data_IF_491778472685
#
_entry.id   IF_491778472685
#
_cell.length_a   1.000
_cell.length_b   1.000
_cell.length_c   1.000
_cell.angle_alpha   90.00
_cell.angle_beta   90.00
_cell.angle_gamma   90.00
#
_symmetry.space_group_name_H-M   'P 1'
#
loop_
_entity.id
_entity.type
_entity.pdbx_description
1 polymer ?
#
# COMPACT_ATOMS: atom_id res chain seq x y z
N UNK A 1 -33.74 -13.36 -5.19
CA UNK A 1 -34.42 -12.31 -5.27
C UNK A 1 -35.35 -11.52 -6.15
N UNK A 2 -36.34 -11.83 -6.98
CA UNK A 2 -36.73 -10.83 -7.47
C UNK A 2 -37.38 -9.77 -7.23
N UNK A 3 -36.75 -8.48 -8.76
CA UNK A 3 -37.19 -7.24 -8.51
C UNK A 3 -38.27 -7.19 -7.93
N UNK A 4 -39.64 -7.81 -8.14
CA UNK A 4 -40.59 -7.90 -7.43
C UNK A 4 -40.60 -7.70 -6.14
N UNK A 5 -39.66 -8.34 -5.30
CA UNK A 5 -39.96 -8.59 -4.05
C UNK A 5 -39.14 -6.95 -3.70
N UNK A 6 -38.28 -6.21 -3.95
CA UNK A 6 -37.96 -4.75 -3.84
C UNK A 6 -39.04 -3.91 -3.68
N UNK A 7 -38.89 -3.04 -2.73
CA UNK A 7 -39.94 -1.89 -2.13
C UNK A 7 -39.26 -1.17 -3.29
N UNK A 8 -39.70 -0.69 -4.21
CA UNK A 8 -40.22 0.48 -5.34
C UNK A 8 -40.46 1.69 -4.55
N UNK A 9 -39.34 2.66 -4.34
CA UNK A 9 -39.17 3.98 -3.12
C UNK A 9 -39.22 5.29 -4.57
N UNK A 10 -38.42 5.25 -5.51
CA UNK A 10 -38.69 5.88 -6.81
C UNK A 10 -38.86 5.77 -8.07
N UNK A 11 -38.41 6.81 -8.60
CA UNK A 11 -38.29 6.22 -10.16
C UNK A 11 -37.46 5.47 -10.83
N UNK A 12 -37.01 4.47 -10.81
CA UNK A 12 -35.78 3.40 -11.19
C UNK A 12 -35.14 3.05 -9.75
N UNK A 13 -35.45 3.19 -8.71
CA UNK A 13 -34.89 2.90 -6.86
C UNK A 13 -35.76 2.23 -6.74
N UNK A 14 -35.05 0.86 -6.36
CA UNK A 14 -35.74 -0.22 -5.73
C UNK A 14 -34.30 0.10 -3.73
N UNK A 15 -35.87 -0.83 -2.83
CA UNK A 15 -34.89 -0.82 -1.75
C UNK A 15 -34.99 -2.08 -1.28
N UNK A 16 -34.08 -2.83 -0.85
CA UNK A 16 -34.09 -4.01 0.19
C UNK A 16 -34.20 -3.50 1.45
N UNK A 17 -35.19 -3.55 2.04
CA UNK A 17 -35.32 -3.11 3.66
C UNK A 17 -34.50 -4.35 4.28
N UNK A 18 -34.30 -3.31 5.47
CA UNK A 18 -33.05 -3.91 6.47
C UNK A 18 -33.23 -5.10 7.17
N UNK A 19 -33.00 -6.32 6.75
CA UNK A 19 -33.43 -7.54 7.50
C UNK A 19 -32.06 -8.11 7.91
N UNK A 20 -32.25 -9.13 9.08
CA UNK A 20 -31.46 -10.29 9.64
C UNK A 20 -30.32 -9.22 10.27
N UNK A 21 -28.90 -9.27 10.16
CA UNK A 21 -27.58 -8.81 10.53
C UNK A 21 -27.51 -7.46 9.24
N UNK A 22 -28.31 -7.22 8.45
CA UNK A 22 -27.61 -6.25 8.01
C UNK A 22 -27.91 -4.65 8.62
N UNK A 23 -26.83 -3.84 8.77
CA UNK A 23 -26.49 -2.68 9.27
C UNK A 23 -27.25 -1.26 8.47
N UNK A 24 -27.54 -1.30 7.36
CA UNK A 24 -28.12 -0.76 6.40
C UNK A 24 -29.06 -1.39 5.61
N UNK A 25 -30.34 -0.23 4.96
CA UNK A 25 -30.94 -0.95 4.16
C UNK A 25 -30.24 -1.16 2.42
N UNK A 26 -30.50 -1.82 1.57
CA UNK A 26 -29.78 -1.54 0.18
C UNK A 26 -30.63 -1.06 -0.66
N UNK A 27 -29.53 -0.28 -1.69
CA UNK A 27 -30.61 0.42 -2.62
C UNK A 27 -29.56 -0.36 -4.27
N UNK A 28 -30.81 -0.16 -4.61
CA UNK A 28 -30.51 -0.63 -6.64
C UNK A 28 -31.16 0.36 -7.10
N UNK A 29 -30.19 1.07 -8.17
CA UNK A 29 -30.90 1.89 -9.25
C UNK A 29 -30.62 1.16 -10.42
N UNK A 30 -32.22 0.86 -10.95
CA UNK A 30 -32.34 0.27 -12.11
C UNK A 30 -33.89 0.37 -12.82
N UNK A 31 -33.61 0.78 -13.77
CA UNK A 31 -34.56 0.47 -15.03
C UNK A 31 -35.70 -0.18 -14.89
N UNK A 32 -37.15 0.40 -14.76
CA UNK A 32 -38.38 -0.96 -14.97
C UNK A 32 -38.14 -2.24 -15.63
N UNK A 33 -37.59 -1.75 -16.76
CA UNK A 33 -37.45 -3.13 -18.15
C UNK A 33 -36.19 -3.96 -18.01
N UNK A 34 -35.44 -4.13 -16.73
CA UNK A 34 -34.80 -4.69 -17.00
C UNK A 34 -34.29 -5.18 -15.35
N UNK A 35 -33.70 -6.78 -15.66
CA UNK A 35 -34.02 -7.68 -14.18
C UNK A 35 -32.78 -7.58 -13.43
N UNK A 36 -32.99 -7.84 -12.07
CA UNK A 36 -32.05 -7.78 -10.80
C UNK A 36 -31.40 -9.30 -10.75
N UNK A 37 -30.12 -9.37 -11.10
CA UNK A 37 -29.87 -10.98 -11.06
C UNK A 37 -29.90 -11.17 -9.32
N UNK A 38 -30.61 -12.42 -9.11
CA UNK A 38 -30.47 -12.89 -7.72
C UNK A 38 -29.67 -13.03 -6.60
N UNK A 39 -28.37 -13.24 -7.15
CA UNK A 39 -27.32 -13.49 -6.38
C UNK A 39 -26.73 -12.50 -6.38
N UNK A 40 -26.60 -11.26 -7.13
CA UNK A 40 -26.50 -9.75 -6.90
C UNK A 40 -26.67 -9.38 -6.26
N UNK A 41 -28.37 -9.27 -5.90
CA UNK A 41 -28.98 -8.68 -5.41
C UNK A 41 -28.53 -9.24 -3.38
N UNK A 42 -28.34 -10.53 -3.81
CA UNK A 42 -27.54 -10.95 -2.14
C UNK A 42 -26.76 -10.41 -1.77
N UNK A 43 -25.33 -10.57 -2.73
CA UNK A 43 -24.65 -9.42 -2.77
C UNK A 43 -24.65 -8.17 -1.86
N UNK A 44 -25.51 -7.20 -2.18
CA UNK A 44 -25.79 -6.21 -1.45
C UNK A 44 -26.27 -6.17 -0.38
N UNK A 45 -27.03 -7.44 0.60
CA UNK A 45 -27.62 -7.25 1.80
C UNK A 45 -26.11 -8.23 2.09
N UNK A 46 -25.25 -8.99 1.50
CA UNK A 46 -23.95 -8.96 2.48
C UNK A 46 -23.24 -8.12 2.50
N UNK A 47 -22.84 -7.19 1.94
CA UNK A 47 -22.52 -5.92 2.05
C UNK A 47 -22.98 -5.19 2.93
N UNK A 48 -24.17 -4.99 3.02
CA UNK A 48 -24.86 -4.39 4.08
C UNK A 48 -24.84 -4.47 5.66
N UNK A 49 -24.35 -5.98 5.56
CA UNK A 49 -23.97 -6.85 6.94
C UNK A 49 -22.40 -5.81 7.53
N UNK A 50 -21.84 -5.50 6.48
CA UNK A 50 -20.41 -4.98 6.83
C UNK A 50 -19.99 -4.20 8.11
N UNK A 51 -19.27 -3.98 9.02
CA UNK A 51 -19.54 -2.61 9.93
C UNK A 51 -18.74 -1.60 9.42
N UNK A 52 -19.37 -0.26 9.87
CA UNK A 52 -19.51 0.86 9.74
C UNK A 52 -19.70 1.39 8.34
N UNK A 53 -20.43 0.45 7.93
CA UNK A 53 -20.97 0.91 6.25
C UNK A 53 -22.13 2.44 6.36
N UNK A 54 -22.12 3.16 6.19
CA UNK A 54 -22.89 4.29 5.92
C UNK A 54 -23.90 4.23 5.11
N UNK A 55 -25.51 4.61 5.38
CA UNK A 55 -26.71 4.66 5.01
C UNK A 55 -27.10 3.75 3.90
N UNK A 56 -26.87 3.41 3.21
CA UNK A 56 -27.01 2.22 2.00
C UNK A 56 -25.70 1.48 1.31
N UNK A 57 -26.20 0.21 1.62
CA UNK A 57 -25.34 -0.61 0.35
C UNK A 57 -25.97 -0.57 -0.93
N UNK A 58 -24.97 -0.20 -2.00
CA UNK A 58 -26.08 0.60 -3.73
C UNK A 58 -24.92 -0.61 -4.59
N UNK A 59 -26.45 -0.57 -5.49
CA UNK A 59 -26.15 -1.07 -6.64
C UNK A 59 -26.89 -0.43 -7.70
N UNK A 60 -26.11 -0.39 -8.79
CA UNK A 60 -26.40 0.33 -10.06
C UNK A 60 -26.39 0.04 -11.25
N UNK A 61 -26.98 0.45 -12.04
CA UNK A 61 -27.77 -0.11 -13.43
C UNK A 61 -27.03 -1.40 -13.94
N UNK A 62 -25.51 -1.73 -13.97
CA UNK A 62 -24.89 -2.56 -14.61
C UNK A 62 -24.55 -3.58 -13.74
N UNK A 63 -25.53 -3.93 -12.75
CA UNK A 63 -24.98 -4.49 -11.39
C UNK A 63 -25.13 -6.19 -11.82
N UNK A 64 -24.06 -6.82 -11.37
CA UNK A 64 -24.22 -8.65 -11.48
C UNK A 64 -22.97 -9.04 -10.48
N UNK A 65 -22.96 -9.92 -10.52
CA UNK A 65 -22.28 -11.17 -9.73
C UNK A 65 -20.75 -10.66 -9.46
N UNK A 66 -20.24 -10.80 -8.67
CA UNK A 66 -18.95 -9.96 -8.10
C UNK A 66 -18.04 -11.25 -7.50
N UNK A 67 -16.85 -10.78 -6.52
CA UNK A 67 -16.28 -11.38 -6.04
C UNK A 67 -16.61 -10.96 -4.00
N UNK A 68 -17.73 -11.22 -3.53
CA UNK A 68 -17.93 -10.82 -2.36
C UNK A 68 -18.73 -9.33 -2.57
N UNK A 69 -18.73 -8.59 -3.33
CA UNK A 69 -19.34 -7.63 -3.35
C UNK A 69 -19.92 -7.12 -5.09
N UNK A 70 -20.89 -7.00 -5.21
CA UNK A 70 -21.23 -7.11 -6.73
C UNK A 70 -20.55 -6.06 -7.68
N UNK A 71 -20.21 -6.85 -8.70
CA UNK A 71 -19.52 -5.33 -9.82
C UNK A 71 -20.76 -4.57 -9.75
N UNK A 72 -20.42 -3.70 -10.01
CA UNK A 72 -21.38 -1.82 -9.98
C UNK A 72 -21.68 -1.64 -8.68
N UNK A 73 -21.35 -2.20 -7.84
CA UNK A 73 -21.64 -2.40 -6.40
C UNK A 73 -21.10 -0.82 -5.48
N UNK A 74 -21.76 -0.13 -5.05
CA UNK A 74 -21.08 0.58 -4.23
C UNK A 74 -21.54 1.24 -2.35
N UNK A 75 -20.06 1.21 -1.91
CA UNK A 75 -20.80 0.86 -0.37
C UNK A 75 -19.35 2.26 0.56
N UNK A 76 -20.40 2.63 1.06
CA UNK A 76 -19.44 3.91 2.06
C UNK A 76 -19.31 3.29 3.21
N UNK A 77 -18.22 3.61 4.01
CA UNK A 77 -17.49 2.87 5.38
C UNK A 77 -17.16 4.19 5.70
N UNK A 78 -17.48 4.39 7.91
CA UNK A 78 -16.64 5.00 8.23
C UNK A 78 -15.23 5.05 8.65
N UNK A 79 -14.35 6.09 9.14
CA UNK A 79 -12.62 5.88 8.46
C UNK A 79 -12.14 5.52 9.92
N UNK A 80 -13.06 4.93 11.07
CA UNK A 80 -12.61 4.49 12.19
C UNK A 80 -13.15 3.46 12.92
N UNK A 81 -14.86 3.12 12.28
CA UNK A 81 -15.21 1.99 12.77
C UNK A 81 -15.52 1.01 11.35
N UNK A 82 -15.27 1.31 10.21
CA UNK A 82 -15.28 0.76 9.32
C UNK A 82 -14.38 -0.69 8.75
N UNK A 83 -14.66 -0.73 7.66
CA UNK A 83 -13.79 -1.74 7.09
C UNK A 83 -13.14 -1.77 5.82
N UNK A 84 -11.95 -1.98 5.60
CA UNK A 84 -11.95 -1.76 4.16
C UNK A 84 -11.59 -3.46 3.52
N UNK A 85 -12.48 -3.98 2.19
CA UNK A 85 -12.63 -5.03 1.77
C UNK A 85 -12.18 -4.84 0.34
N UNK A 86 -11.28 -5.61 -0.06
CA UNK A 86 -10.40 -5.87 -1.29
C UNK A 86 -11.58 -6.83 -2.90
N UNK A 87 -12.59 -7.35 -2.33
CA UNK A 87 -13.66 -7.54 -3.04
C UNK A 87 -14.62 -6.49 -3.41
N UNK A 88 -14.48 -5.15 -2.18
CA UNK A 88 -15.52 -4.15 -2.67
C UNK A 88 -14.32 -3.18 -3.56
N UNK A 89 -13.58 -3.74 -4.12
CA UNK A 89 -12.86 -2.68 -4.85
C UNK A 89 -12.40 -3.31 -6.05
N UNK A 90 -12.31 -4.36 -6.11
CA UNK A 90 -12.05 -5.89 -7.36
C UNK A 90 -10.59 -5.97 -7.43
N UNK A 91 -10.53 -7.06 -8.58
CA UNK A 91 -9.39 -7.72 -8.89
C UNK A 91 -8.27 -6.96 -9.36
N UNK A 92 -8.99 -5.95 -10.93
CA UNK A 92 -8.52 -5.10 -11.48
C UNK A 92 -7.89 -4.06 -10.84
N UNK A 93 -7.11 -4.21 -9.98
CA UNK A 93 -6.41 -2.66 -9.61
C UNK A 93 -4.69 -2.36 -9.82
N UNK A 94 -4.43 -1.56 -10.94
CA UNK A 94 -3.45 -0.91 -10.99
C UNK A 94 -2.31 -2.18 -10.43
N UNK A 95 -1.86 -2.77 -11.85
CA UNK A 95 -1.05 -3.97 -11.41
C UNK A 95 0.06 -3.83 -11.86
N UNK A 96 1.84 -4.10 -11.48
CA UNK A 96 2.74 -4.33 -12.40
C UNK A 96 3.50 -5.66 -12.56
N UNK A 97 3.67 -5.54 -13.38
CA UNK A 97 4.54 -7.67 -13.71
C UNK A 97 5.34 -8.07 -12.75
N UNK A 98 5.00 -9.23 -12.54
CA UNK A 98 5.81 -9.65 -11.18
C UNK A 98 7.20 -9.52 -11.25
N UNK A 99 7.81 -8.74 -12.42
CA UNK A 99 9.35 -9.24 -12.33
C UNK A 99 9.60 -7.62 -12.55
N UNK A 100 8.96 -6.84 -12.33
CA UNK A 100 9.25 -5.31 -11.53
C UNK A 100 9.68 -5.38 -10.44
N UNK A 101 10.86 -4.91 -10.14
CA UNK A 101 11.80 -4.65 -8.53
C UNK A 101 10.72 -3.79 -7.56
N UNK A 102 11.12 -4.01 -6.72
CA UNK A 102 10.54 -2.93 -5.68
C UNK A 102 11.78 -2.89 -4.80
N UNK A 103 11.98 -1.76 -3.88
CA UNK A 103 13.13 -1.52 -2.93
C UNK A 103 12.36 -1.60 -1.34
N UNK A 104 13.11 -2.48 -0.38
CA UNK A 104 12.82 -2.85 0.90
C UNK A 104 13.24 -0.85 1.52
N UNK A 105 12.75 -1.41 2.45
CA UNK A 105 13.04 -0.39 3.23
C UNK A 105 14.97 -0.05 3.80
N UNK A 106 15.12 -1.37 3.40
CA UNK A 106 16.92 -1.54 3.65
C UNK A 106 17.53 -1.03 2.26
N UNK A 107 16.89 -0.72 1.29
CA UNK A 107 17.69 -0.89 -0.40
C UNK A 107 17.84 -2.13 -1.31
N UNK A 108 17.10 -3.16 -0.19
CA UNK A 108 17.17 -4.23 -1.38
C UNK A 108 16.33 -4.23 -2.52
N UNK A 109 16.63 -4.57 -3.44
CA UNK A 109 15.64 -4.64 -4.99
C UNK A 109 15.42 -6.23 -5.08
N UNK A 110 13.95 -6.50 -4.67
CA UNK A 110 13.45 -7.57 -5.28
C UNK A 110 12.24 -7.48 -6.26
N UNK A 111 12.40 -9.09 -7.05
CA UNK A 111 10.92 -8.63 -7.84
C UNK A 111 9.95 -8.96 -6.70
N UNK A 112 8.78 -8.28 -7.22
CA UNK A 112 7.31 -8.18 -7.00
C UNK A 112 6.89 -10.15 -6.55
N UNK A 113 7.00 -10.69 -7.37
CA UNK A 113 6.55 -11.94 -7.53
C UNK A 113 7.57 -13.04 -6.45
N UNK A 114 8.69 -12.11 -6.32
CA UNK A 114 9.28 -12.95 -4.50
C UNK A 114 9.04 -12.85 -3.67
N UNK A 115 7.82 -11.74 -3.37
CA UNK A 115 8.13 -10.93 -2.13
C UNK A 115 7.03 -11.59 -1.48
N UNK A 116 6.62 -12.41 -2.24
CA UNK A 116 5.61 -13.81 -1.02
C UNK A 116 6.69 -14.77 -0.28
N UNK A 117 7.60 -14.99 -1.19
CA UNK A 117 8.25 -16.13 -0.50
C UNK A 117 8.71 -14.76 0.99
N UNK A 118 9.04 -13.54 0.94
CA UNK A 118 9.42 -12.79 2.63
C UNK A 118 8.32 -12.76 3.06
N UNK A 119 6.81 -13.23 3.29
CA UNK A 119 6.25 -13.32 4.24
C UNK A 119 5.98 -14.75 5.21
N UNK A 120 5.52 -14.06 6.25
CA UNK A 120 5.27 -15.25 7.08
C UNK A 120 3.46 -15.82 6.86
N UNK A 121 3.55 -17.11 6.96
CA UNK A 121 2.06 -17.06 6.49
C UNK A 121 1.55 -17.70 8.48
N UNK A 122 0.24 -17.12 8.95
CA UNK A 122 0.33 -17.01 9.80
C UNK A 122 -1.55 -17.56 9.69
N UNK A 123 -1.79 -19.03 10.06
CA UNK A 123 -2.87 -19.84 10.34
C UNK A 123 -3.47 -19.30 11.18
N UNK A 124 -5.05 -18.33 11.55
CA UNK A 124 -5.50 -18.21 12.25
C UNK A 124 -7.03 -18.62 12.26
N UNK A 125 -7.24 -19.39 13.35
CA UNK A 125 -8.29 -20.68 13.17
C UNK A 125 -9.39 -19.81 14.07
N UNK A 126 -10.83 -19.26 13.55
CA UNK A 126 -11.68 -18.64 14.18
C UNK A 126 -13.09 -18.69 13.66
N UNK A 127 -13.83 -19.84 14.56
CA UNK A 127 -14.93 -20.22 14.63
C UNK A 127 -14.83 -21.31 12.86
N UNK A 128 -14.13 -22.03 13.19
CA UNK A 128 -14.04 -23.29 11.93
C UNK A 128 -13.75 -22.94 10.97
N UNK A 129 -13.29 -21.38 11.10
CA UNK A 129 -12.47 -20.84 9.41
C UNK A 129 -10.94 -20.60 9.39
N UNK A 130 -10.38 -21.42 9.07
CA UNK A 130 -8.90 -21.43 8.89
C UNK A 130 -8.44 -20.64 8.19
N UNK A 131 -8.34 -18.79 8.75
CA UNK A 131 -8.09 -17.60 7.58
C UNK A 131 -6.14 -17.78 7.90
N UNK A 132 -6.09 -17.88 6.68
CA UNK A 132 -4.32 -17.67 6.10
C UNK A 132 -3.59 -16.13 5.89
N UNK A 133 -3.40 -15.68 7.29
CA UNK A 133 -3.18 -14.62 7.00
C UNK A 133 -1.31 -14.49 6.55
N UNK A 134 -1.32 -13.70 5.53
CA UNK A 134 -0.07 -13.22 4.97
C UNK A 134 1.00 -12.07 5.79
N UNK A 135 1.69 -12.38 6.47
CA UNK A 135 2.83 -10.60 7.10
C UNK A 135 3.89 -10.57 6.67
N UNK A 136 3.97 -9.27 6.16
CA UNK A 136 5.36 -8.79 6.02
C UNK A 136 6.13 -8.34 6.63
N UNK A 137 7.36 -8.94 7.63
CA UNK A 137 7.98 -7.66 8.46
C UNK A 137 8.85 -6.49 7.70
N UNK A 138 8.81 -6.70 6.50
CA UNK A 138 9.79 -5.83 5.54
C UNK A 138 8.23 -4.84 5.10
N UNK A 139 8.80 -3.22 5.51
CA UNK A 139 8.05 -2.15 4.94
C UNK A 139 8.94 -1.87 3.91
N UNK A 140 7.50 -0.86 2.96
CA UNK A 140 8.29 -0.23 1.74
C UNK A 140 8.43 1.00 1.78
N UNK A 141 9.51 1.99 1.24
CA UNK A 141 9.43 2.99 1.11
C UNK A 141 8.19 3.69 0.29
N UNK A 142 7.65 4.58 0.66
CA UNK A 142 6.21 5.26 -0.30
C UNK A 142 6.49 6.77 -0.07
N UNK A 143 6.27 7.60 -1.04
CA UNK A 143 6.20 9.20 -1.13
C UNK A 143 4.87 9.40 -0.85
N UNK A 144 4.82 10.53 0.53
CA UNK A 144 3.99 10.50 0.89
C UNK A 144 3.91 12.12 0.38
N UNK A 145 2.83 12.33 -0.45
CA UNK A 145 2.77 13.32 -0.98
C UNK A 145 2.17 15.22 -0.46
N UNK A 146 1.93 14.87 0.78
CA UNK A 146 1.60 16.03 1.85
C UNK A 146 3.01 16.78 2.04
N UNK A 147 3.95 16.02 2.55
CA UNK A 147 5.30 16.65 3.19
C UNK A 147 6.33 16.18 1.88
N UNK A 148 6.30 15.61 0.92
CA UNK A 148 6.99 15.32 0.02
C UNK A 148 8.29 14.28 0.42
N UNK A 149 8.04 13.32 1.45
CA UNK A 149 9.08 12.99 2.08
C UNK A 149 9.13 11.28 1.42
N UNK A 150 9.93 10.52 1.62
CA UNK A 150 9.75 9.18 1.42
C UNK A 150 9.41 8.23 3.45
N UNK A 151 8.71 7.27 3.26
CA UNK A 151 8.15 7.06 4.69
C UNK A 151 8.16 5.63 4.40
N UNK A 152 8.35 4.65 5.40
CA UNK A 152 8.58 3.12 5.11
C UNK A 152 7.28 2.97 5.81
N UNK A 153 6.36 2.20 5.11
CA UNK A 153 5.44 1.50 5.36
C UNK A 153 4.93 0.37 4.89
N UNK A 154 3.76 -1.03 5.77
CA UNK A 154 3.88 -2.10 6.04
C UNK A 154 2.81 -2.12 5.01
N UNK A 155 2.72 -3.47 4.83
CA UNK A 155 2.08 -4.10 3.73
C UNK A 155 1.09 -4.42 4.50
N UNK A 156 -0.01 -4.26 3.68
CA UNK A 156 -1.51 -5.10 4.38
C UNK A 156 -2.09 -6.20 3.47
N UNK A 157 -1.71 -5.56 2.38
CA UNK A 157 -2.48 -6.73 1.32
C UNK A 157 -1.10 -6.96 0.48
N UNK A 158 -1.31 -8.41 -0.35
CA UNK A 158 -0.68 -8.83 -1.25
C UNK A 158 -1.31 -9.45 -2.25
N UNK A 159 -1.32 -8.96 -3.59
CA UNK A 159 -2.70 -9.90 -4.44
C UNK A 159 -1.72 -10.01 -6.15
N UNK A 160 -2.16 -10.99 -6.52
CA UNK A 160 -1.89 -11.35 -8.00
C UNK A 160 -2.84 -11.84 -8.89
N UNK A 161 -3.17 -11.04 -9.99
CA UNK A 161 -3.68 -11.69 -11.05
C UNK A 161 -3.38 -12.50 -12.42
N UNK A 162 -4.08 -13.06 -13.43
CA UNK A 162 -3.32 -12.82 -14.74
C UNK A 162 -3.70 -11.90 -15.03
N UNK A 163 -3.26 -11.34 -16.23
CA UNK A 163 -3.82 -10.06 -17.13
C UNK A 163 -3.69 -10.44 -18.61
N UNK A 164 -4.71 -10.20 -19.38
CA UNK A 164 -4.60 -10.76 -20.63
C UNK A 164 -4.03 -9.46 -21.52
N UNK A 165 -3.84 -8.07 -21.22
CA UNK A 165 -3.30 -7.22 -22.03
C UNK A 165 -1.75 -6.71 -20.75
N UNK A 166 -0.68 -5.95 -21.14
CA UNK A 166 0.57 -5.37 -20.64
C UNK A 166 0.96 -4.58 -21.17
N UNK A 167 1.12 -3.38 -20.79
CA UNK A 167 1.31 -2.35 -21.62
C UNK A 167 2.82 -1.90 -21.06
N UNK A 168 3.81 -1.70 -22.01
CA UNK A 168 5.58 -0.95 -21.81
C UNK A 168 5.78 0.52 -21.85
N UNK A 169 6.09 1.26 -20.52
CA UNK A 169 6.51 2.78 -20.88
C UNK A 169 8.08 2.14 -20.80
N UNK A 170 8.43 3.23 -21.98
CA UNK A 170 10.02 3.42 -22.11
C UNK A 170 10.26 4.74 -21.81
N UNK A 171 11.10 5.36 -21.39
CA UNK A 171 11.46 6.62 -21.00
C UNK A 171 12.69 6.45 -21.48
N UNK A 172 12.85 8.03 -22.01
CA UNK A 172 14.41 8.24 -22.78
C UNK A 172 15.30 8.20 -22.00
N UNK A 173 15.67 7.84 -20.75
CA UNK A 173 16.52 7.56 -19.35
C UNK A 173 16.79 6.13 -19.91
N UNK A 174 15.99 5.07 -20.68
CA UNK A 174 16.21 3.59 -20.88
C UNK A 174 15.43 3.11 -19.88
N UNK A 175 15.21 3.39 -18.87
CA UNK A 175 14.25 2.68 -17.68
C UNK A 175 12.82 2.55 -18.74
N UNK A 176 12.40 1.34 -18.27
CA UNK A 176 11.52 0.37 -18.55
C UNK A 176 10.68 0.12 -17.17
N UNK A 177 9.63 -0.33 -17.43
CA UNK A 177 8.23 -0.64 -16.37
C UNK A 177 7.06 -1.06 -17.28
N UNK A 178 6.74 -2.55 -17.03
CA UNK A 178 5.12 -3.34 -17.50
C UNK A 178 4.02 -3.11 -16.21
N UNK A 179 2.83 -2.61 -16.82
CA UNK A 179 1.86 -2.41 -16.16
C UNK A 179 0.46 -2.58 -17.08
N UNK A 180 -0.21 -2.79 -16.02
CA UNK A 180 -1.62 -2.96 -17.07
C UNK A 180 -2.05 -1.53 -17.32
N UNK A 181 -3.34 -1.29 -18.10
CA UNK A 181 -3.56 -0.02 -18.66
C UNK A 181 -3.83 1.12 -17.69
N UNK A 182 -4.48 0.46 -16.54
CA UNK A 182 -5.45 1.48 -15.27
C UNK A 182 -3.91 2.33 -14.64
N UNK A 183 -2.90 1.15 -14.31
CA UNK A 183 -2.10 1.71 -13.29
C UNK A 183 -1.51 2.78 -13.45
N UNK A 184 -1.61 3.65 -12.17
CA UNK A 184 -1.25 5.08 -12.43
C UNK A 184 -0.31 5.40 -12.20
N UNK A 185 0.75 6.14 -12.77
CA UNK A 185 1.95 6.67 -12.61
C UNK A 185 2.37 8.67 -12.36
N UNK A 186 3.01 8.46 -11.54
CA UNK A 186 3.23 10.06 -10.95
C UNK A 186 3.96 11.01 -11.92
N UNK A 187 3.23 11.96 -12.82
CA UNK A 187 3.54 13.08 -13.51
C UNK A 187 3.92 14.62 -12.51
N UNK A 188 3.91 15.24 -13.61
CA UNK A 188 4.45 16.77 -12.95
C UNK A 188 2.49 17.26 -12.54
N UNK A 189 1.48 16.51 -12.95
CA UNK A 189 0.03 17.11 -13.03
C UNK A 189 -0.89 16.39 -11.93
N UNK A 190 0.03 15.39 -11.37
CA UNK A 190 -0.25 14.15 -10.06
C UNK A 190 -0.92 13.08 -11.06
N UNK A 191 -1.08 11.42 -10.79
CA UNK A 191 -1.17 10.40 -10.69
C UNK A 191 -2.04 9.90 -12.43
N UNK A 192 -1.31 9.65 -13.35
CA UNK A 192 -2.14 9.30 -14.39
C UNK A 192 -1.96 7.87 -14.51
N UNK A 193 -3.08 7.12 -15.09
CA UNK A 193 -2.94 5.83 -15.94
C UNK A 193 -2.07 6.19 -17.30
N UNK A 194 -1.79 4.37 -17.73
CA UNK A 194 -1.58 4.74 -18.89
C UNK A 194 -1.97 4.89 -19.59
N UNK A 195 -3.36 4.83 -20.10
CA UNK A 195 -4.32 5.22 -20.72
C UNK A 195 -4.69 6.87 -20.88
N UNK A 196 -4.33 7.56 -19.92
CA UNK A 196 -4.58 8.99 -19.68
C UNK A 196 -3.07 9.61 -20.07
N UNK A 197 -1.71 8.75 -20.32
CA UNK A 197 -0.90 9.53 -20.40
C UNK A 197 -0.50 9.89 -21.69
N UNK A 198 0.34 10.79 -22.21
CA UNK A 198 0.46 11.80 -22.96
C UNK A 198 1.30 11.41 -23.75
N UNK A 199 1.86 11.57 -25.05
CA UNK A 199 3.68 11.15 -26.04
C UNK A 199 4.15 12.06 -25.06
N UNK A 200 5.32 11.47 -24.98
CA UNK A 200 6.58 12.42 -23.97
C UNK A 200 6.21 13.56 -22.63
N UNK A 201 5.57 12.43 -22.03
CA UNK A 201 4.90 13.50 -20.52
C UNK A 201 6.26 13.14 -19.73
N UNK A 202 6.42 13.72 -18.53
CA UNK A 202 7.25 13.67 -17.55
C UNK A 202 7.26 12.53 -16.38
N UNK A 203 7.77 11.43 -16.36
CA UNK A 203 7.09 10.52 -14.52
C UNK A 203 8.32 10.67 -14.11
N UNK A 204 7.98 10.84 -12.90
CA UNK A 204 8.71 10.96 -11.59
C UNK A 204 9.50 9.14 -11.29
N UNK A 205 10.47 9.25 -11.66
CA UNK A 205 11.30 7.86 -11.13
C UNK A 205 12.32 7.79 -10.27
N UNK A 206 12.48 6.72 -9.36
CA UNK A 206 13.79 6.65 -8.58
C UNK A 206 14.88 6.45 -9.85
N UNK A 207 16.19 6.57 -9.32
CA UNK A 207 16.96 6.25 -10.03
C UNK A 207 18.14 4.83 -9.01
N UNK A 208 17.93 4.95 -8.03
CA UNK A 208 18.53 3.93 -7.51
C UNK A 208 17.41 2.62 -7.33
N UNK A 209 18.50 1.85 -7.93
CA UNK A 209 17.92 0.53 -8.45
C UNK A 209 18.14 -0.69 -7.03
N UNK A 210 18.33 -0.02 -5.76
CA UNK A 210 18.61 -0.94 -5.24
C UNK A 210 19.79 -1.69 -4.97
N UNK A 211 20.15 -2.82 -4.14
CA UNK A 211 21.31 -3.64 -4.20
C UNK A 211 20.59 -4.72 -4.23
N UNK A 212 21.14 -5.69 -5.44
CA UNK A 212 21.00 -6.67 -6.23
C UNK A 212 21.20 -7.71 -4.27
N UNK A 213 20.17 -8.78 -4.52
CA UNK A 213 20.18 -10.19 -3.43
C UNK A 213 21.63 -10.31 -3.05
N UNK A 214 22.28 -9.80 -1.82
CA UNK A 214 23.02 -10.86 -1.22
C UNK A 214 22.14 -12.05 -0.48
N UNK A 215 22.42 -12.69 0.66
CA UNK A 215 21.95 -13.91 1.92
C UNK A 215 20.88 -12.82 2.07
N UNK A 216 19.79 -13.86 2.65
CA UNK A 216 19.07 -12.95 3.65
C UNK A 216 19.28 -12.22 4.80
N UNK A 217 19.70 -10.75 4.86
CA UNK A 217 20.30 -10.72 6.57
C UNK A 217 18.95 -10.56 6.95
N UNK A 218 19.02 -10.80 8.21
CA UNK A 218 18.13 -10.95 9.43
C UNK A 218 18.01 -9.15 9.47
N UNK A 219 17.16 -8.58 9.97
CA UNK A 219 16.71 -7.13 10.77
C UNK A 219 17.59 -6.82 11.07
N UNK A 220 18.25 -7.58 12.51
CA UNK A 220 19.83 -6.64 13.15
C UNK A 220 20.70 -6.95 12.62
N UNK A 221 21.12 -7.75 11.82
CA UNK A 221 22.31 -7.21 10.64
C UNK A 221 22.01 -6.19 9.36
N UNK A 222 20.60 -6.09 8.66
CA UNK A 222 20.30 -5.24 7.92
C UNK A 222 20.49 -3.62 8.84
N UNK A 223 20.17 -3.89 9.76
CA UNK A 223 20.11 -2.59 10.60
C UNK A 223 22.20 -2.39 10.99
N UNK A 224 22.68 -3.35 11.38
CA UNK A 224 24.09 -2.88 11.69
C UNK A 224 24.35 -2.63 10.86
N UNK A 225 24.43 -3.30 9.42
CA UNK A 225 25.35 -2.61 8.06
C UNK A 225 24.69 -0.75 7.65
N UNK A 226 23.60 -0.97 8.44
CA UNK A 226 23.03 0.68 8.16
C UNK A 226 23.86 1.38 8.48
N UNK A 227 23.71 1.25 9.85
CA UNK A 227 24.60 2.16 10.98
C UNK A 227 25.95 2.22 10.71
N UNK A 228 26.86 0.92 10.73
CA UNK A 228 28.24 1.02 9.73
C UNK A 228 28.39 2.29 8.63
N UNK A 229 27.73 1.90 7.71
CA UNK A 229 27.74 2.77 6.61
C UNK A 229 27.75 4.12 6.74
N UNK A 230 26.62 4.67 8.20
CA UNK A 230 26.65 5.97 8.34
C UNK A 230 28.31 6.51 9.32
N UNK A 231 28.29 5.61 10.04
CA UNK A 231 29.49 5.68 10.35
C UNK A 231 30.52 5.97 9.96
N UNK A 232 30.64 5.43 8.90
CA UNK A 232 32.14 5.39 8.19
C UNK A 232 31.76 6.69 7.08
N UNK A 233 30.54 7.24 6.88
CA UNK A 233 30.60 7.86 5.81
C UNK A 233 30.25 9.83 6.80
N UNK A 234 29.63 9.55 7.91
CA UNK A 234 29.37 11.00 8.80
C UNK A 234 29.40 10.41 10.33
N UNK A 235 30.48 9.79 10.74
CA UNK A 235 30.50 9.34 12.08
C UNK A 235 31.96 8.95 12.14
N UNK A 236 32.63 8.67 13.64
CA UNK A 236 33.44 7.71 13.90
C UNK A 236 33.37 6.62 15.15
N UNK A 237 34.19 5.79 15.26
CA UNK A 237 34.53 4.79 16.05
C UNK A 237 35.61 5.43 16.75
N UNK A 238 35.75 5.27 18.30
CA UNK A 238 36.71 5.62 19.32
C UNK A 238 36.76 5.09 20.16
N UNK A 239 38.19 4.13 20.72
CA UNK A 239 38.44 3.70 22.34
C UNK A 239 38.47 4.74 23.49
N UNK A 240 37.72 4.29 23.68
CA UNK A 240 37.64 4.93 25.93
C UNK A 240 37.61 4.15 26.42
N UNK A 241 38.83 3.97 27.65
CA UNK A 241 38.90 3.14 28.76
C UNK A 241 38.49 2.03 28.56
N UNK A 242 38.76 0.73 27.70
CA UNK A 242 38.52 -0.43 27.04
C UNK A 242 37.02 -0.78 26.70
N UNK A 243 36.46 0.64 26.41
CA UNK A 243 35.18 0.23 25.47
C UNK A 243 34.86 1.32 24.37
N UNK A 244 34.12 0.76 23.31
CA UNK A 244 34.07 1.37 21.80
C UNK A 244 33.19 2.16 21.86
N UNK A 245 32.94 3.45 21.54
CA UNK A 245 32.31 4.38 21.50
C UNK A 245 32.25 4.33 19.86
N UNK A 246 30.49 4.60 19.22
CA UNK A 246 30.58 5.54 18.30
C UNK A 246 29.71 7.16 18.59
N UNK A 247 30.14 7.76 17.59
CA UNK A 247 29.27 9.03 17.15
C UNK A 247 28.75 8.94 15.88
N UNK A 248 27.58 9.56 15.88
CA UNK A 248 26.90 10.28 14.32
C UNK A 248 26.37 10.79 14.42
N UNK A 249 27.20 11.93 13.28
CA UNK A 249 26.52 13.18 12.87
C UNK A 249 25.36 13.41 12.13
N UNK A 250 24.61 14.22 11.85
CA UNK A 250 23.10 14.83 11.13
C UNK A 250 22.39 15.27 11.51
N UNK A 251 21.30 15.68 10.90
CA UNK A 251 20.11 16.35 11.50
C UNK A 251 19.34 15.65 12.33
N UNK A 252 18.46 16.37 12.51
CA UNK A 252 17.86 16.28 14.26
C UNK A 252 16.74 14.99 14.29
N UNK A 253 16.41 14.98 12.70
CA UNK A 253 15.21 13.98 12.17
C UNK A 253 16.09 12.75 11.95
N UNK A 254 17.19 12.81 11.36
CA UNK A 254 17.97 12.03 11.06
C UNK A 254 18.48 11.00 12.26
N UNK A 255 19.41 11.51 13.28
CA UNK A 255 19.63 11.40 14.60
C UNK A 255 18.26 10.40 14.89
N UNK A 256 16.86 10.84 14.93
CA UNK A 256 16.14 10.10 16.02
C UNK A 256 15.55 8.94 14.88
N UNK A 257 15.88 8.44 13.82
CA UNK A 257 15.25 7.55 13.38
C UNK A 257 17.06 6.48 13.84
N UNK A 258 17.78 6.70 13.51
CA UNK A 258 19.24 6.37 13.75
C UNK A 258 18.95 6.06 15.18
N UNK A 259 18.56 6.85 16.31
CA UNK A 259 17.84 6.17 17.97
C UNK A 259 17.08 5.19 17.79
N UNK A 260 16.02 5.12 16.30
CA UNK A 260 15.14 4.34 17.21
C UNK A 260 15.89 2.52 16.00
N UNK A 261 16.39 2.77 15.42
CA UNK A 261 17.08 1.76 14.82
C UNK A 261 18.31 0.81 15.86
N UNK A 262 19.27 1.56 16.36
CA UNK A 262 19.96 1.53 17.54
C UNK A 262 19.33 0.68 19.08
N UNK A 263 18.28 1.47 19.08
CA UNK A 263 17.09 0.24 19.76
C UNK A 263 16.80 -0.77 19.51
N UNK A 264 16.61 -1.22 18.46
CA UNK A 264 16.39 -2.68 17.27
C UNK A 264 17.26 -3.76 17.62
N UNK A 265 18.36 -2.75 17.80
CA UNK A 265 19.61 -4.22 17.75
C UNK A 265 20.37 -3.79 19.47
N UNK A 266 18.97 -3.55 20.48
CA UNK A 266 19.87 -3.27 21.99
C UNK A 266 21.03 -2.27 22.03
N UNK A 267 20.78 -0.98 21.12
CA UNK A 267 22.43 -0.29 21.86
C UNK A 267 21.22 0.90 22.19
N UNK A 268 21.65 1.18 23.35
CA UNK A 268 21.41 2.61 23.78
C UNK A 268 22.31 3.95 23.25
N UNK A 269 21.54 5.22 23.04
CA UNK A 269 22.21 5.86 22.77
C UNK A 269 21.55 7.32 23.10
N UNK A 270 21.92 8.38 22.69
CA UNK A 270 21.18 9.95 23.37
C UNK A 270 22.02 11.04 22.22
N UNK A 271 20.86 12.00 21.89
CA UNK A 271 21.11 12.81 20.83
C UNK A 271 21.54 14.08 21.52
N UNK A 272 22.58 14.55 21.32
CA UNK A 272 22.99 16.05 22.04
C UNK A 272 22.91 16.73 20.33
N UNK A 273 22.76 17.63 21.16
CA UNK A 273 23.12 19.41 19.77
C UNK A 273 24.12 20.47 20.85
N UNK A 274 24.68 21.07 20.25
CA UNK A 274 25.38 22.35 20.74
C UNK A 274 25.12 23.07 19.16
N UNK A 275 24.96 24.57 19.69
CA UNK A 275 25.17 25.38 18.70
C UNK A 275 26.56 26.11 19.16
N UNK A 276 27.16 26.38 17.78
CA UNK A 276 28.33 26.78 17.30
C UNK A 276 28.51 28.01 16.32
N UNK A 277 29.29 29.07 17.23
CA UNK A 277 29.54 29.97 16.39
C UNK A 277 31.09 29.93 15.76
N UNK A 278 31.31 30.11 14.43
CA UNK A 278 32.42 29.57 13.48
C UNK A 278 32.43 30.63 12.55
N UNK A 279 33.88 31.37 12.81
CA UNK A 279 34.41 32.29 11.85
C UNK A 279 35.44 31.71 11.02
N UNK A 280 35.07 31.91 9.55
CA UNK A 280 35.99 31.00 9.12
C UNK A 280 37.02 32.58 8.02
N UNK A 281 37.97 32.68 8.45
CA UNK A 281 38.90 33.44 7.69
C UNK A 281 39.15 33.06 6.59
N UNK A 282 38.52 33.81 5.59
CA UNK A 282 39.00 33.26 4.01
C UNK A 282 39.93 34.10 3.42
N UNK A 283 40.95 33.86 2.62
CA UNK A 283 41.96 34.95 1.94
C UNK A 283 41.05 36.26 1.12
N UNK A 284 39.42 36.08 0.92
CA UNK A 284 38.88 36.47 -0.04
C UNK A 284 38.52 37.80 0.82
#
# INVERSE_FOLDING_TARGET
>A
MKKEDLKKIGENIYEIAKSGNMNVPGRIFISERMIVEDNASEQIRNVAQLPGILKYSIGLTDMHVGYGFPIGGVAAFDLKKGVISPGGVGYDINCLTGDSKILTEFGQSIPIKDFEKHAHKINIEQNGMVLNQIEFLTRLPTLNFKNKKIENKKIEFFMSKEANEIYEIKLNSGLRIKATKEHPFLTKEGMKSIFDLKDRENLAVNLFEGIKESEIIDKKQAISLKLLGYMFGDGCLYESKKKIYGAIYGTKEDLKVIKNDLKEINVNSNIYSRKRDHEIKTKY
#
